data_IF_650535909312
#
_entry.id   IF_650535909312
#
_cell.length_a   1.000
_cell.length_b   1.000
_cell.length_c   1.000
_cell.angle_alpha   90.00
_cell.angle_beta   90.00
_cell.angle_gamma   90.00
#
_symmetry.space_group_name_H-M   'P 1'
#
loop_
_entity.id
_entity.type
_entity.pdbx_description
1 polymer ?
#
# COMPACT_ATOMS: atom_id res chain seq x y z
N UNK A 1 -4.46 16.70 4.46
CA UNK A 1 -3.83 15.14 4.37
C UNK A 1 -2.81 15.01 2.97
N UNK A 2 -1.66 14.54 2.92
CA UNK A 2 -0.60 14.53 2.54
C UNK A 2 -1.11 13.31 0.74
N UNK A 3 -1.11 14.17 -0.30
CA UNK A 3 -1.47 13.66 -1.49
C UNK A 3 -0.22 12.60 -2.36
N UNK A 4 0.86 13.04 -2.16
CA UNK A 4 1.73 12.36 -2.73
C UNK A 4 3.43 12.95 -2.03
N UNK A 5 4.34 12.20 -1.81
CA UNK A 5 5.68 12.30 -1.39
C UNK A 5 7.00 12.64 -2.68
N UNK A 6 6.91 13.55 -3.31
CA UNK A 6 8.74 13.06 -3.91
C UNK A 6 9.81 13.73 -3.18
N UNK A 7 10.60 12.98 -3.67
CA UNK A 7 12.00 12.98 -3.22
C UNK A 7 13.15 11.66 -3.52
N UNK A 8 14.12 11.58 -2.51
CA UNK A 8 15.15 10.49 -2.88
C UNK A 8 14.99 9.78 -1.79
N UNK A 9 14.97 8.58 -2.34
CA UNK A 9 15.04 7.54 -2.09
C UNK A 9 15.94 6.77 -1.43
N UNK A 10 16.04 6.68 -0.37
CA UNK A 10 17.08 6.98 0.43
C UNK A 10 17.29 5.66 1.60
N UNK A 11 16.41 4.91 1.34
CA UNK A 11 16.14 3.75 2.40
C UNK A 11 15.22 2.94 1.66
N UNK A 12 15.14 1.28 1.25
CA UNK A 12 14.07 0.75 0.68
C UNK A 12 14.10 -0.71 0.96
N UNK A 13 13.07 -1.08 1.65
CA UNK A 13 12.74 -2.58 2.00
C UNK A 13 11.66 -2.64 1.01
N UNK A 14 11.27 -4.38 1.50
CA UNK A 14 10.34 -4.73 0.41
C UNK A 14 8.73 -4.34 1.56
N UNK A 15 8.90 -3.76 2.60
CA UNK A 15 8.02 -3.56 3.67
C UNK A 15 7.68 -2.05 3.84
N UNK A 16 8.95 -1.10 3.60
CA UNK A 16 9.00 0.34 3.88
C UNK A 16 10.04 0.68 3.18
N UNK A 17 9.78 1.91 2.91
CA UNK A 17 10.92 2.83 2.20
C UNK A 17 10.95 4.41 2.93
N UNK A 18 12.10 4.48 2.65
CA UNK A 18 12.36 6.27 3.47
C UNK A 18 12.69 7.05 1.93
N UNK A 19 11.60 7.81 2.20
CA UNK A 19 11.61 9.11 0.79
C UNK A 19 12.46 10.41 1.55
N UNK A 20 12.92 11.03 1.31
CA UNK A 20 13.48 12.19 1.61
C UNK A 20 13.12 13.73 1.09
N UNK A 21 12.73 14.75 1.60
CA UNK A 21 12.10 15.64 1.21
C UNK A 21 12.42 16.89 1.94
N UNK A 22 13.35 18.09 1.21
CA UNK A 22 13.58 18.85 1.98
C UNK A 22 14.40 18.61 3.70
N UNK A 23 15.09 17.52 3.65
CA UNK A 23 15.94 17.32 4.65
C UNK A 23 14.98 16.55 5.76
N UNK A 24 13.77 16.51 5.41
CA UNK A 24 12.68 15.60 6.05
C UNK A 24 12.35 14.07 5.52
N UNK A 25 13.21 13.33 6.61
CA UNK A 25 12.89 11.72 5.81
C UNK A 25 11.43 10.95 6.35
N UNK A 26 10.65 10.64 5.45
CA UNK A 26 9.54 9.86 6.03
C UNK A 26 9.56 8.68 5.73
N UNK A 27 9.45 8.07 6.65
CA UNK A 27 8.97 6.39 6.89
C UNK A 27 7.71 5.83 5.98
N UNK A 28 7.58 4.80 5.68
CA UNK A 28 6.47 4.72 4.48
C UNK A 28 6.38 3.02 4.02
N UNK A 29 5.39 2.90 4.44
CA UNK A 29 4.93 1.34 4.09
C UNK A 29 4.57 0.99 2.67
N UNK A 30 4.90 0.64 2.25
CA UNK A 30 4.61 -0.08 0.83
C UNK A 30 4.32 -1.29 1.08
N UNK A 31 3.46 -1.94 -0.96
CA UNK A 31 3.12 -2.96 -1.26
C UNK A 31 4.75 -3.63 -1.61
N UNK A 32 4.69 -5.07 -2.11
CA UNK A 32 5.57 -5.56 -2.74
C UNK A 32 5.81 -4.59 -4.52
N UNK A 33 4.54 -4.97 -4.62
CA UNK A 33 4.67 -3.97 -6.35
C UNK A 33 5.28 -2.62 -6.02
N UNK A 34 4.53 -2.02 -5.06
CA UNK A 34 5.24 -0.63 -5.41
C UNK A 34 6.97 -0.65 -4.99
N UNK A 35 7.91 -1.27 -4.09
CA UNK A 35 9.12 -1.87 -4.15
C UNK A 35 9.36 -1.95 -5.06
N UNK A 36 9.18 -3.28 -5.94
CA UNK A 36 9.30 -3.46 -7.19
C UNK A 36 9.92 -2.27 -8.11
N UNK A 37 8.93 -1.34 -8.15
CA UNK A 37 8.62 -0.51 -9.23
C UNK A 37 9.43 0.68 -8.61
N UNK A 38 10.27 0.95 -7.65
CA UNK A 38 11.09 2.18 -6.91
C UNK A 38 12.38 1.64 -6.61
N UNK A 39 12.48 0.07 -6.45
CA UNK A 39 13.99 -0.41 -6.39
C UNK A 39 14.90 0.14 -7.48
N UNK A 40 16.12 0.55 -6.71
CA UNK A 40 17.02 0.89 -7.78
C UNK A 40 16.75 2.34 -8.65
N UNK A 41 15.68 3.31 -7.90
CA UNK A 41 15.14 4.61 -8.54
C UNK A 41 16.33 5.86 -6.80
N UNK A 42 16.59 6.70 -8.07
CA UNK A 42 16.89 7.56 -6.97
C UNK A 42 16.58 8.70 -6.61
N UNK A 43 15.14 8.98 -7.25
CA UNK A 43 14.00 9.52 -6.90
C UNK A 43 12.94 9.30 -7.50
N UNK A 44 12.15 9.46 -5.86
CA UNK A 44 10.71 8.58 -6.24
C UNK A 44 9.53 9.45 -5.97
N UNK A 45 8.11 9.13 -6.51
CA UNK A 45 6.82 10.29 -6.22
C UNK A 45 6.15 9.00 -5.68
N UNK A 46 5.54 8.97 -4.34
CA UNK A 46 4.41 7.82 -3.97
C UNK A 46 3.43 8.28 -3.69
N UNK A 47 2.45 8.12 -3.76
CA UNK A 47 0.82 8.56 -3.83
C UNK A 47 0.57 8.38 -2.37
N UNK A 48 -0.17 8.62 -1.37
CA UNK A 48 0.26 8.63 0.02
C UNK A 48 -1.48 8.06 0.87
N UNK A 49 -1.39 7.47 1.71
CA UNK A 49 -2.79 7.49 2.49
C UNK A 49 -1.97 6.98 3.88
N UNK A 50 -2.67 8.56 4.64
CA UNK A 50 -2.10 8.69 6.22
C UNK A 50 -3.18 7.93 6.45
N UNK A 51 -2.73 7.33 7.58
CA UNK A 51 -3.40 6.45 9.13
C UNK A 51 -3.43 7.03 10.07
N UNK A 52 -4.29 7.97 10.45
CA UNK A 52 -3.77 8.75 11.24
C UNK A 52 -4.89 7.78 12.52
N UNK A 53 -4.13 7.50 14.15
CA UNK A 53 -5.03 7.40 15.09
C UNK A 53 -4.84 7.81 15.97
N UNK A 54 -5.79 7.46 17.10
CA UNK A 54 -4.77 8.43 18.34
C UNK A 54 -3.57 7.33 19.10
N UNK A 55 -2.60 6.77 18.80
CA UNK A 55 -1.96 6.09 19.34
C UNK A 55 -1.01 6.03 18.29
N UNK A 56 -1.54 6.03 16.72
CA UNK A 56 -0.39 5.85 15.67
C UNK A 56 -0.76 6.97 14.52
N UNK A 57 0.59 7.39 13.88
CA UNK A 57 0.72 7.62 12.98
C UNK A 57 1.44 7.28 11.60
N UNK A 58 0.66 6.69 10.66
CA UNK A 58 1.25 5.23 9.59
C UNK A 58 0.87 6.33 7.94
N UNK A 59 2.40 6.32 7.10
CA UNK A 59 2.04 6.00 6.16
C UNK A 59 2.21 4.84 5.23
N UNK A 60 1.58 4.81 4.36
CA UNK A 60 0.94 3.50 3.13
C UNK A 60 1.64 4.42 1.65
N UNK A 61 2.50 4.27 0.98
CA UNK A 61 2.86 4.59 -0.39
C UNK A 61 2.82 3.82 -1.35
N UNK A 62 2.66 4.18 -2.51
CA UNK A 62 1.78 3.55 -3.68
C UNK A 62 2.78 4.39 -4.78
N UNK A 63 3.22 3.23 -6.14
CA UNK A 63 3.89 4.13 -7.41
C UNK A 63 2.93 4.53 -8.12
N UNK A 64 1.46 4.01 -8.21
CA UNK A 64 0.28 4.41 -8.84
C UNK A 64 -0.97 4.95 -8.06
N UNK A 65 -1.75 5.68 -8.61
CA UNK A 65 -2.61 6.00 -8.17
C UNK A 65 -3.72 5.25 -8.13
N UNK A 66 -4.05 4.17 -9.40
CA UNK A 66 -4.38 3.16 -9.53
C UNK A 66 -4.03 1.97 -8.13
N UNK A 67 -2.80 1.55 -7.53
CA UNK A 67 -2.70 0.90 -6.48
C UNK A 67 -3.16 1.85 -5.44
N UNK A 68 -3.36 2.97 -5.28
CA UNK A 68 -3.97 3.85 -3.84
C UNK A 68 -5.41 3.60 -3.81
N UNK A 69 -5.92 4.05 -5.39
CA UNK A 69 -7.27 3.72 -5.11
C UNK A 69 -8.19 2.29 -4.58
N UNK A 70 -7.19 1.37 -5.05
CA UNK A 70 -7.35 -0.04 -4.96
C UNK A 70 -7.25 -0.48 -3.32
N UNK A 71 -6.46 -0.16 -3.03
CA UNK A 71 -5.79 0.15 -1.19
C UNK A 71 -7.24 0.61 -0.48
N UNK A 72 -7.65 1.79 -0.94
CA UNK A 72 -8.83 2.49 -0.29
C UNK A 72 -9.87 1.64 -0.60
N UNK A 73 -10.25 1.02 -1.57
CA UNK A 73 -11.47 -0.36 -1.95
C UNK A 73 -11.56 -0.95 -0.44
N UNK A 74 -10.06 -1.79 -0.11
CA UNK A 74 -9.87 -2.83 0.56
C UNK A 74 -10.13 -2.75 1.88
N UNK A 75 -9.58 -1.35 2.35
CA UNK A 75 -9.61 -0.67 3.53
C UNK A 75 -11.29 -0.58 3.78
N UNK A 76 -12.39 0.13 3.12
CA UNK A 76 -13.69 0.46 3.11
C UNK A 76 -14.12 -1.21 3.17
N UNK A 77 -13.47 -2.57 2.94
CA UNK A 77 -14.52 -3.90 3.34
C UNK A 77 -14.04 -3.68 5.04
N UNK A 78 -15.39 -4.40 5.88
CA UNK A 78 -15.18 -4.96 7.33
C UNK A 78 -13.79 -5.68 7.07
N UNK A 79 -13.25 -5.53 8.67
CA UNK A 79 -11.90 -6.49 8.81
C UNK A 79 -10.59 -6.71 7.95
N UNK A 80 -11.19 -5.75 7.18
CA UNK A 80 -9.29 -5.94 5.81
C UNK A 80 -9.10 -3.94 7.09
N UNK A 81 -7.75 -4.15 7.34
CA UNK A 81 -7.38 -3.09 8.17
C UNK A 81 -5.94 -2.71 6.80
N UNK A 82 -5.12 -1.78 7.10
CA UNK A 82 -3.73 -0.86 6.21
C UNK A 82 -3.08 -2.17 5.77
N UNK A 83 -2.59 -2.87 6.88
CA UNK A 83 -1.76 -3.77 6.64
C UNK A 83 -2.21 -4.95 5.83
N UNK A 84 -3.25 -5.51 6.19
CA UNK A 84 -3.65 -6.72 5.56
C UNK A 84 -3.73 -6.26 3.87
N UNK A 85 -4.47 -4.95 3.79
CA UNK A 85 -4.87 -4.48 2.29
C UNK A 85 -3.32 -4.16 1.72
N UNK A 86 -1.77 -3.78 2.35
CA UNK A 86 -0.80 -4.10 2.03
C UNK A 86 -0.40 -5.24 1.32
N UNK A 87 -0.38 -6.11 2.29
CA UNK A 87 -0.53 -7.47 1.90
C UNK A 87 -0.89 -8.02 0.90
N UNK A 88 -2.66 -7.81 0.51
CA UNK A 88 -3.29 -8.37 -0.53
C UNK A 88 -2.32 -7.54 -1.70
N UNK A 89 -1.81 -6.27 -2.00
CA UNK A 89 -1.49 -5.75 -2.80
C UNK A 89 -0.17 -5.85 -2.87
N UNK A 90 0.45 -6.81 -2.42
CA UNK A 90 1.90 -7.57 -2.76
C UNK A 90 1.87 -9.10 -3.32
N UNK A 91 0.70 -9.66 -2.93
CA UNK A 91 0.02 -11.09 -3.50
C UNK A 91 -0.38 -10.82 -5.08
N UNK A 92 -1.13 -10.07 -5.06
CA UNK A 92 -1.91 -9.53 -6.62
C UNK A 92 -1.51 -8.25 -6.94
N UNK A 93 -1.21 -8.27 -8.38
CA UNK A 93 -1.14 -6.67 -9.61
C UNK A 93 -2.18 -6.17 -9.33
N UNK A 94 -1.81 -4.85 -9.52
CA UNK A 94 -3.04 -3.78 -9.91
C UNK A 94 -4.23 -4.52 -10.82
N UNK A 95 -3.82 -5.04 -12.17
CA UNK A 95 -4.23 -5.55 -12.84
C UNK A 95 -5.42 -6.57 -12.47
N UNK A 96 -4.52 -7.92 -11.71
CA UNK A 96 -5.28 -9.02 -11.26
C UNK A 96 -6.37 -8.18 -10.56
N UNK A 97 -6.11 -7.72 -9.19
CA UNK A 97 -6.99 -7.16 -8.62
C UNK A 97 -8.27 -6.41 -9.32
N UNK A 98 -7.93 -5.64 -9.92
CA UNK A 98 -8.90 -4.80 -10.73
C UNK A 98 -9.86 -6.17 -11.63
N UNK A 99 -9.44 -6.95 -11.98
CA UNK A 99 -10.19 -7.75 -12.31
C UNK A 99 -10.78 -8.92 -11.55
N UNK A 100 -10.63 -9.20 -10.58
CA UNK A 100 -11.41 -9.60 -9.25
C UNK A 100 -11.90 -8.93 -8.88
N UNK A 101 -12.00 -7.73 -8.53
CA UNK A 101 -13.36 -6.52 -8.08
C UNK A 101 -13.92 -6.76 -9.05
N UNK A 102 -13.55 -6.33 -10.49
CA UNK A 102 -14.45 -5.86 -11.57
C UNK A 102 -15.77 -6.96 -11.75
N UNK A 103 -15.16 -8.42 -11.79
CA UNK A 103 -15.65 -9.58 -12.23
C UNK A 103 -16.85 -10.02 -11.01
N UNK A 104 -16.51 -9.47 -9.84
CA UNK A 104 -17.71 -9.62 -8.99
C UNK A 104 -17.30 -10.95 -7.88
N UNK A 105 -16.22 -11.33 -8.46
CA UNK A 105 -15.75 -12.75 -7.68
C UNK A 105 -15.71 -12.60 -5.85
N UNK A 106 -17.10 -12.83 -5.39
CA UNK A 106 -17.27 -12.60 -4.44
C UNK A 106 -16.20 -13.81 -3.42
N UNK A 107 -15.83 -14.98 -4.16
CA UNK A 107 -15.09 -16.32 -3.68
C UNK A 107 -13.59 -15.31 -3.53
N UNK A 108 -13.13 -15.01 -4.51
CA UNK A 108 -11.92 -14.63 -3.93
C UNK A 108 -12.12 -13.74 -3.53
N UNK A 109 -12.38 -12.88 -2.80
CA UNK A 109 -12.99 -11.63 -2.10
C UNK A 109 -12.75 -12.39 -0.61
N UNK A 110 -13.43 -13.07 -0.65
CA UNK A 110 -13.77 -14.23 0.38
C UNK A 110 -12.24 -14.87 0.74
N UNK A 111 -11.75 -15.61 -0.24
CA UNK A 111 -10.51 -16.28 -0.22
C UNK A 111 -9.38 -14.84 0.68
N UNK A 112 -9.24 -14.37 0.02
CA UNK A 112 -8.04 -12.73 0.31
C UNK A 112 -8.64 -12.49 2.16
N UNK A 113 -9.80 -11.81 2.48
CA UNK A 113 -10.95 -11.90 3.61
C UNK A 113 -9.99 -13.16 4.49
N UNK A 114 -10.49 -14.09 4.24
CA UNK A 114 -9.79 -15.18 4.79
C UNK A 114 -8.14 -15.18 5.14
N UNK A 115 -7.21 -15.06 4.05
CA UNK A 115 -5.81 -14.96 4.32
C UNK A 115 -5.44 -13.73 5.26
N UNK A 116 -6.45 -12.88 4.94
CA UNK A 116 -5.83 -11.53 6.19
C UNK A 116 -6.62 -11.55 7.65
N UNK A 117 -7.54 -12.49 7.67
CA UNK A 117 -8.21 -12.69 9.07
C UNK A 117 -7.01 -13.89 9.74
N UNK A 118 -6.33 -14.67 8.93
CA UNK A 118 -4.98 -15.90 9.73
C UNK A 118 -3.74 -14.76 9.57
N UNK A 119 -3.37 -14.32 8.90
CA UNK A 119 -2.57 -13.09 9.21
C UNK A 119 -2.44 -12.22 10.14
N UNK A 120 -3.45 -11.85 10.92
CA UNK A 120 -4.11 -11.13 12.13
C UNK A 120 -4.39 -11.62 13.60
N UNK A 121 -4.25 -13.10 13.30
CA UNK A 121 -4.27 -13.93 14.38
C UNK A 121 -2.27 -14.61 14.48
#
# INVERSE_FOLDING_TARGET
MIEYIKGELVDATPAWVVVECNGLGYGINVSLNTYSAVQGKKEVKLYIYEAIREDAYVLYGFATRQERELFLLLISVSGIGGNTARMILSALSPSELCNVIGSGNDKLLKTVKGIGLKTAQ
#
